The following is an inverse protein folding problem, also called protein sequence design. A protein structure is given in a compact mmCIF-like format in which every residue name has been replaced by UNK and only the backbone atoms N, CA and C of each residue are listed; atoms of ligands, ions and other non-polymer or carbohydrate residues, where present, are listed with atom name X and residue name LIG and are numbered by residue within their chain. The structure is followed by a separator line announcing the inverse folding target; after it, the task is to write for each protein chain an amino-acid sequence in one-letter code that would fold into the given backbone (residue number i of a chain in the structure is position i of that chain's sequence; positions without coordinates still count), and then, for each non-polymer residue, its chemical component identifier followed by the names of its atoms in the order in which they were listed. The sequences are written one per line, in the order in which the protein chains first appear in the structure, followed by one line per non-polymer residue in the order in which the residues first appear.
data_IF_816800835514
#
_entry.id   IF_816800835514
#
_cell.length_a   1.000
_cell.length_b   1.000
_cell.length_c   1.000
_cell.angle_alpha   90.00
_cell.angle_beta   90.00
_cell.angle_gamma   90.00
#
_symmetry.space_group_name_H-M   'P 1'
#
loop_
_entity.id
_entity.type
_entity.pdbx_description
1 polymer ?
#
# COMPACT_ATOMS: atom_id res chain seq x y z
N UNK A 1 -15.35 13.34 -14.91
CA UNK A 1 -14.76 14.03 -14.23
C UNK A 1 -13.68 13.86 -13.98
N UNK A 2 -12.33 15.07 -13.79
CA UNK A 2 -11.27 14.56 -13.05
C UNK A 2 -11.54 14.27 -11.47
N UNK A 3 -11.14 13.36 -11.16
CA UNK A 3 -11.72 12.93 -9.93
C UNK A 3 -10.29 12.54 -9.52
N UNK A 4 -9.63 13.70 -8.92
CA UNK A 4 -7.96 13.81 -8.26
C UNK A 4 -8.24 13.57 -6.67
N UNK A 5 -7.20 13.01 -6.36
CA UNK A 5 -6.66 13.04 -4.64
C UNK A 5 -4.92 13.67 -4.66
N UNK A 6 -5.12 14.31 -2.89
CA UNK A 6 -3.24 14.40 -3.00
C UNK A 6 -3.51 13.79 -1.69
N UNK A 7 -2.14 12.94 -1.24
CA UNK A 7 -1.61 12.89 -0.22
C UNK A 7 -0.93 14.48 0.71
N UNK A 8 -1.60 14.69 1.73
CA UNK A 8 -0.92 15.87 2.46
C UNK A 8 0.22 15.64 3.24
N UNK A 9 1.20 16.42 3.46
CA UNK A 9 2.40 16.31 3.85
C UNK A 9 2.12 17.12 5.49
N UNK A 10 1.40 17.58 5.73
CA UNK A 10 0.48 18.52 7.03
C UNK A 10 -0.26 19.47 7.07
N UNK A 11 -1.35 20.40 8.35
CA UNK A 11 -2.07 20.88 8.16
C UNK A 11 -2.99 21.17 6.58
N UNK A 12 -4.12 20.64 6.60
CA UNK A 12 -5.01 20.78 5.45
C UNK A 12 -5.36 22.79 5.12
N UNK A 13 -5.12 23.25 5.97
CA UNK A 13 -5.28 24.83 6.13
C UNK A 13 -4.26 25.67 5.62
N UNK A 14 -3.11 24.78 5.55
CA UNK A 14 -1.86 26.11 4.85
C UNK A 14 -2.34 25.76 3.59
N UNK A 15 -2.72 25.16 2.68
CA UNK A 15 -2.36 25.13 1.46
C UNK A 15 -3.82 25.84 0.44
N UNK A 16 -4.64 26.01 1.39
CA UNK A 16 -6.10 27.27 1.02
C UNK A 16 -5.53 28.66 0.99
N UNK A 17 -3.90 29.16 0.68
CA UNK A 17 -3.65 30.53 0.06
C UNK A 17 -3.01 30.58 -1.02
N UNK A 18 -3.81 31.03 -1.89
CA UNK A 18 -3.00 31.37 -3.49
C UNK A 18 -1.65 32.16 -3.35
N UNK A 19 -1.22 32.64 -2.74
CA UNK A 19 -0.43 33.80 -3.18
C UNK A 19 1.10 33.15 -2.65
N UNK A 20 1.49 32.01 -2.63
CA UNK A 20 3.00 31.96 -2.49
C UNK A 20 3.11 30.73 -3.55
N UNK A 21 3.12 30.99 -4.58
CA UNK A 21 3.77 30.35 -6.00
C UNK A 21 4.30 31.14 -7.13
N UNK A 22 4.99 32.45 -6.78
CA UNK A 22 5.12 32.97 -7.78
C UNK A 22 7.14 33.82 -7.11
N UNK A 23 8.22 33.69 -8.23
CA UNK A 23 8.96 33.76 -7.22
C UNK A 23 10.21 33.17 -7.31
N UNK A 24 10.98 31.97 -8.06
CA UNK A 24 12.28 32.52 -8.37
C UNK A 24 12.50 31.59 -10.14
N UNK A 25 12.51 32.68 -10.85
CA UNK A 25 12.89 31.85 -12.56
C UNK A 25 13.70 33.65 -12.47
N UNK A 26 15.14 33.38 -12.10
CA UNK A 26 15.87 34.58 -12.93
C UNK A 26 16.98 33.94 -13.40
N UNK A 27 17.23 33.83 -14.81
CA UNK A 27 18.87 33.16 -15.67
C UNK A 27 19.77 34.23 -15.20
N UNK A 28 20.68 33.39 -15.13
CA UNK A 28 22.03 34.24 -14.73
C UNK A 28 23.54 34.06 -15.84
N UNK A 29 23.25 34.66 -16.73
CA UNK A 29 24.36 34.74 -18.26
C UNK A 29 25.93 35.07 -17.53
N UNK A 30 26.58 34.60 -18.26
CA UNK A 30 28.06 35.09 -19.01
C UNK A 30 29.19 35.05 -18.69
N UNK A 31 29.68 34.03 -19.93
CA UNK A 31 31.38 34.80 -20.37
C UNK A 31 32.56 33.80 -20.31
N UNK A 32 33.02 32.99 -20.78
CA UNK A 32 34.25 33.28 -21.18
C UNK A 32 35.55 33.11 -20.57
N UNK A 33 36.17 31.73 -21.08
CA UNK A 33 37.55 32.08 -21.76
C UNK A 33 38.02 30.79 -22.06
N UNK A 34 39.23 30.67 -23.00
CA UNK A 34 39.89 29.69 -23.58
C UNK A 34 41.13 29.17 -23.18
N UNK A 35 41.69 28.05 -23.42
CA UNK A 35 42.60 27.75 -23.74
C UNK A 35 43.17 26.40 -23.86
N UNK A 36 43.39 24.94 -24.51
CA UNK A 36 44.42 24.48 -25.59
C UNK A 36 45.36 23.51 -25.29
N UNK A 37 45.24 22.32 -25.78
CA UNK A 37 46.61 21.85 -26.01
C UNK A 37 46.15 20.30 -25.34
N UNK A 38 45.68 19.19 -26.45
CA UNK A 38 47.58 18.17 -26.98
C UNK A 38 47.35 17.24 -26.04
N UNK A 39 48.04 15.77 -25.95
CA UNK A 39 48.04 15.15 -26.77
C UNK A 39 48.13 13.50 -26.78
N UNK A 40 47.69 12.58 -27.31
CA UNK A 40 48.95 11.28 -27.49
C UNK A 40 48.79 10.20 -26.51
N UNK A 41 48.49 8.96 -26.91
CA UNK A 41 48.91 8.22 -27.60
C UNK A 41 48.60 6.45 -27.21
N UNK A 42 47.86 5.95 -27.76
CA UNK A 42 48.20 4.67 -28.71
C UNK A 42 49.55 3.93 -27.85
N UNK A 43 49.03 2.58 -27.73
CA UNK A 43 49.51 1.18 -28.85
C UNK A 43 48.58 -0.07 -27.93
N UNK A 44 47.96 -0.44 -28.60
CA UNK A 44 48.18 -1.81 -29.25
C UNK A 44 49.30 -2.44 -29.11
N UNK A 45 48.95 -4.47 -29.32
CA UNK A 45 49.00 -4.62 -30.46
C UNK A 45 48.46 -6.44 -29.49
N UNK A 46 47.81 -6.99 -30.25
CA UNK A 46 47.53 -8.23 -30.85
C UNK A 46 47.96 -9.74 -30.70
N UNK A 47 46.94 -10.58 -30.93
CA UNK A 47 47.40 -12.03 -31.80
C UNK A 47 48.26 -13.06 -31.21
N UNK A 48 48.22 -14.08 -31.53
CA UNK A 48 47.23 -15.45 -32.15
C UNK A 48 47.56 -16.70 -31.90
N UNK A 49 46.63 -17.53 -32.51
CA UNK A 49 46.26 -18.63 -32.82
C UNK A 49 46.67 -20.31 -32.38
N UNK A 50 45.89 -21.34 -32.78
CA UNK A 50 46.14 -22.39 -33.03
C UNK A 50 46.95 -23.86 -32.13
N UNK A 51 46.15 -24.87 -31.92
CA UNK A 51 45.33 -25.57 -33.58
C UNK A 51 45.68 -27.32 -32.87
N UNK A 52 44.50 -28.26 -32.88
CA UNK A 52 44.52 -29.33 -32.69
C UNK A 52 44.92 -30.44 -32.01
N UNK A 53 44.41 -31.73 -31.74
CA UNK A 53 44.78 -32.88 -31.31
C UNK A 53 44.32 -34.03 -30.56
N UNK A 54 43.23 -34.95 -30.88
CA UNK A 54 42.57 -35.98 -29.82
C UNK A 54 43.29 -36.82 -28.69
N UNK A 55 42.60 -37.18 -27.95
CA UNK A 55 41.23 -38.34 -27.73
C UNK A 55 41.20 -38.77 -26.00
N UNK A 56 39.73 -39.14 -26.12
CA UNK A 56 38.98 -39.82 -24.77
C UNK A 56 38.72 -39.89 -23.24
N UNK A 57 37.78 -39.24 -23.56
CA UNK A 57 36.52 -40.06 -22.27
C UNK A 57 37.19 -40.18 -20.87
N UNK A 58 37.02 -39.32 -19.90
CA UNK A 58 36.41 -39.75 -18.51
C UNK A 58 35.54 -38.08 -18.21
N UNK A 59 33.97 -38.50 -17.84
CA UNK A 59 33.24 -37.64 -16.95
C UNK A 59 33.40 -37.80 -15.78
N UNK A 60 33.63 -36.70 -15.05
CA UNK A 60 33.80 -36.62 -13.23
C UNK A 60 33.81 -34.67 -13.28
N UNK A 61 32.38 -34.71 -12.25
CA UNK A 61 31.93 -33.48 -11.99
C UNK A 61 33.12 -33.21 -11.29
N UNK A 62 33.15 -31.98 -11.18
CA UNK A 62 34.48 -30.53 -10.45
C UNK A 62 33.10 -29.68 -9.27
N UNK A 63 33.97 -29.46 -8.33
CA UNK A 63 33.10 -28.65 -7.52
C UNK A 63 33.36 -26.71 -7.96
N UNK A 64 32.62 -26.31 -7.24
CA UNK A 64 32.00 -25.09 -7.68
C UNK A 64 33.50 -23.70 -7.59
N UNK A 65 33.43 -22.79 -8.57
CA UNK A 65 33.76 -21.68 -8.39
C UNK A 65 33.27 -20.45 -7.20
N UNK A 66 34.29 -20.17 -6.44
CA UNK A 66 34.09 -19.15 -5.76
C UNK A 66 34.29 -18.15 -7.55
N UNK A 67 33.12 -17.06 -7.10
CA UNK A 67 32.76 -15.89 -7.66
C UNK A 67 33.08 -14.62 -6.72
N UNK A 68 34.27 -13.63 -6.97
CA UNK A 68 34.74 -12.32 -6.45
C UNK A 68 33.63 -11.52 -6.94
N UNK A 69 33.25 -10.71 -5.66
CA UNK A 69 32.31 -9.61 -5.57
C UNK A 69 33.25 -8.49 -5.74
N UNK A 70 33.54 -7.77 -7.25
CA UNK A 70 33.61 -6.54 -6.96
C UNK A 70 33.15 -5.60 -6.19
N UNK A 71 33.52 -4.80 -5.72
CA UNK A 71 32.84 -4.01 -4.52
C UNK A 71 32.26 -2.81 -5.14
N UNK A 72 30.98 -2.75 -4.51
CA UNK A 72 29.90 -1.35 -5.04
C UNK A 72 30.53 -0.14 -3.48
N UNK A 73 30.76 1.06 -4.09
CA UNK A 73 31.00 2.17 -3.64
C UNK A 73 30.60 2.49 -2.16
N UNK A 74 31.18 2.38 -0.95
CA UNK A 74 30.76 2.98 0.48
C UNK A 74 30.04 4.01 0.64
N UNK A 75 28.46 3.97 0.38
CA UNK A 75 27.78 4.65 0.53
C UNK A 75 28.16 5.89 2.34
N UNK A 76 28.68 6.93 1.98
CA UNK A 76 28.93 7.81 3.06
C UNK A 76 28.12 7.80 3.62
N UNK A 77 27.31 7.77 5.06
CA UNK A 77 26.94 8.32 6.17
C UNK A 77 27.15 9.85 6.22
N UNK A 78 25.77 10.41 5.58
CA UNK A 78 25.75 11.68 6.22
C UNK A 78 23.89 11.57 6.25
N UNK A 79 23.84 11.28 7.91
CA UNK A 79 22.18 11.38 7.94
C UNK A 79 21.28 12.48 7.49
N UNK A 80 20.05 12.13 6.55
CA UNK A 80 18.99 12.90 6.49
C UNK A 80 17.92 11.62 7.61
N UNK A 81 17.94 12.64 8.38
CA UNK A 81 16.20 12.18 9.42
C UNK A 81 15.41 13.43 9.16
N UNK A 82 14.77 13.14 8.31
CA UNK A 82 13.75 13.59 7.50
C UNK A 82 13.18 13.18 5.84
N UNK A 83 13.69 12.74 5.52
CA UNK A 83 13.61 12.27 4.17
C UNK A 83 12.15 11.32 4.22
N UNK A 84 11.15 12.08 3.94
CA UNK A 84 9.83 10.90 3.74
C UNK A 84 10.20 10.27 2.65
N UNK A 85 9.87 8.82 2.94
CA UNK A 85 9.95 8.36 1.72
C UNK A 85 8.73 7.95 0.21
N UNK A 86 8.17 9.23 0.71
CA UNK A 86 7.35 9.28 -0.68
C UNK A 86 7.18 10.63 -0.64
N UNK A 87 8.15 11.79 -0.04
CA UNK A 87 8.05 13.43 -0.59
C UNK A 87 7.63 13.60 -1.96
N UNK A 88 7.84 12.59 -3.05
CA UNK A 88 7.77 13.07 -4.58
C UNK A 88 6.43 12.85 -5.25
N UNK A 89 5.46 11.98 -3.82
CA UNK A 89 4.13 11.94 -3.99
C UNK A 89 3.44 12.89 -3.19
N UNK A 90 3.74 13.15 -2.05
CA UNK A 90 3.09 14.41 -1.14
C UNK A 90 2.82 15.44 -2.09
N UNK A 91 2.06 16.22 -1.31
CA UNK A 91 0.88 17.80 -1.92
C UNK A 91 1.00 17.58 -3.44
N UNK A 92 0.88 16.26 -4.12
CA UNK A 92 0.63 16.70 -5.69
C UNK A 92 -1.09 15.72 -6.06
N UNK A 93 -1.36 15.97 -6.86
CA UNK A 93 -2.52 15.71 -7.53
C UNK A 93 -2.80 14.80 -8.14
N UNK A 94 -3.70 13.09 -8.29
CA UNK A 94 -3.43 12.13 -9.00
C UNK A 94 -4.63 11.97 -9.09
N UNK A 95 -5.03 11.54 -10.24
CA UNK A 95 -6.42 10.37 -10.31
C UNK A 95 -6.09 9.05 -8.82
N UNK A 96 -6.59 8.26 -9.09
CA UNK A 96 -6.92 6.87 -8.09
C UNK A 96 -6.25 6.30 -9.03
N UNK A 97 -6.03 5.72 -10.18
CA UNK A 97 -5.26 5.07 -11.28
C UNK A 97 -3.63 5.16 -10.87
N UNK A 98 -3.77 7.06 -11.14
CA UNK A 98 -2.50 7.58 -11.36
C UNK A 98 -1.56 7.19 -9.68
N UNK A 99 -2.57 7.57 -8.64
CA UNK A 99 -1.77 7.21 -7.00
C UNK A 99 -1.60 5.96 -7.10
N UNK A 100 -2.63 4.88 -7.96
CA UNK A 100 -2.14 3.43 -7.49
C UNK A 100 -0.24 3.18 -8.14
N UNK A 101 -0.71 3.52 -9.50
CA UNK A 101 0.56 3.66 -10.25
C UNK A 101 1.71 4.04 -9.39
N UNK A 102 1.89 5.08 -8.87
CA UNK A 102 2.84 6.01 -8.52
C UNK A 102 3.23 5.24 -6.94
N UNK A 103 2.73 4.94 -6.14
CA UNK A 103 3.25 4.39 -5.26
C UNK A 103 3.63 3.23 -5.40
N UNK A 104 3.17 2.12 -5.97
CA UNK A 104 3.60 0.91 -6.64
C UNK A 104 4.90 0.97 -7.45
N UNK A 105 5.20 1.70 -7.81
CA UNK A 105 6.45 2.19 -8.47
C UNK A 105 7.59 3.30 -7.40
N UNK A 106 6.92 3.21 -6.50
CA UNK A 106 7.60 3.78 -4.86
C UNK A 106 7.98 2.81 -4.20
N UNK A 107 7.42 1.35 -4.75
CA UNK A 107 7.98 0.46 -3.64
C UNK A 107 6.74 -0.28 -2.45
N UNK A 108 5.46 1.34 -2.57
CA UNK A 108 5.07 0.69 -1.19
C UNK A 108 3.68 -0.43 -1.77
N UNK A 109 4.16 -1.38 -1.07
CA UNK A 109 3.47 -2.74 -1.53
C UNK A 109 1.56 -3.03 -0.75
N UNK A 110 1.15 -1.88 -1.60
CA UNK A 110 -0.29 -1.56 -1.40
C UNK A 110 -1.13 -2.59 -1.91
N UNK A 111 -0.87 -3.36 -2.88
CA UNK A 111 -1.65 -4.53 -3.97
C UNK A 111 -0.96 -4.94 -3.62
N UNK A 112 -1.54 -6.80 -3.62
CA UNK A 112 -0.97 -7.98 -4.54
C UNK A 112 -0.78 -7.80 -5.88
N UNK A 113 0.21 -8.52 -6.42
CA UNK A 113 0.58 -8.61 -7.46
C UNK A 113 -0.16 -10.21 -7.69
N UNK A 114 -0.07 -10.33 -8.85
CA UNK A 114 -1.05 -11.37 -9.68
C UNK A 114 -0.17 -12.71 -9.18
N UNK A 115 0.98 -12.48 -8.82
CA UNK A 115 1.84 -13.50 -8.23
C UNK A 115 1.92 -13.86 -6.67
N UNK A 116 1.50 -12.90 -5.72
CA UNK A 116 1.48 -12.61 -4.82
C UNK A 116 1.40 -14.21 -3.80
N UNK A 117 0.19 -14.56 -4.20
CA UNK A 117 -0.01 -15.58 -3.47
C UNK A 117 0.78 -16.82 -3.72
N UNK A 118 1.90 -16.64 -4.84
CA UNK A 118 3.20 -17.96 -5.21
C UNK A 118 4.39 -16.86 -4.19
N UNK A 119 4.37 -16.25 -2.92
CA UNK A 119 5.05 -15.55 -2.47
C UNK A 119 4.87 -15.77 -0.80
N UNK A 120 3.19 -14.87 -0.64
CA UNK A 120 2.73 -14.54 0.90
C UNK A 120 1.55 -15.70 0.57
N UNK A 121 0.80 -15.77 2.22
CA UNK A 121 -0.11 -16.75 1.86
C UNK A 121 -1.69 -15.43 1.66
N UNK A 122 -2.14 -16.11 1.03
CA UNK A 122 -3.55 -15.35 0.67
C UNK A 122 -4.68 -16.47 0.68
N UNK A 123 -5.11 -15.59 1.58
CA UNK A 123 -6.81 -16.73 1.56
C UNK A 123 -7.61 -16.31 0.37
N UNK A 124 -8.40 -17.22 -0.47
CA UNK A 124 -9.66 -17.25 -1.26
C UNK A 124 -10.36 -16.72 -0.53
N UNK A 125 -10.77 -15.95 -1.13
CA UNK A 125 -12.45 -14.88 -0.71
C UNK A 125 -13.22 -14.88 -1.82
N UNK A 126 -14.39 -14.98 -1.65
CA UNK A 126 -15.55 -15.02 -2.65
C UNK A 126 -15.94 -13.53 -2.98
N UNK A 127 -15.19 -13.34 -4.39
CA UNK A 127 -15.34 -11.84 -4.57
C UNK A 127 -16.34 -11.26 -4.66
N UNK A 128 -17.80 -11.50 -4.46
CA UNK A 128 -19.03 -10.89 -4.59
C UNK A 128 -19.06 -10.53 -2.99
N UNK A 129 -18.39 -11.01 -2.35
CA UNK A 129 -18.58 -10.42 -0.80
C UNK A 129 -17.39 -9.38 -0.67
N UNK A 130 -16.10 -9.40 -1.23
CA UNK A 130 -15.00 -8.78 -1.58
C UNK A 130 -15.60 -7.74 -1.80
N UNK A 131 -16.16 -6.93 -3.16
CA UNK A 131 -17.05 -6.30 -3.52
C UNK A 131 -17.86 -5.70 -2.75
N UNK A 132 -18.67 -6.39 -2.12
CA UNK A 132 -19.85 -5.84 -1.42
C UNK A 132 -18.99 -4.91 0.18
N UNK A 133 -17.74 -5.93 0.28
CA UNK A 133 -16.95 -5.58 1.67
C UNK A 133 -16.73 -4.16 1.18
N UNK A 134 -15.77 -4.10 -0.04
CA UNK A 134 -14.97 -2.23 -0.52
C UNK A 134 -16.28 -1.75 -0.44
N UNK A 135 -17.50 -1.74 -0.65
CA UNK A 135 -18.41 -0.76 -0.70
C UNK A 135 -19.21 -0.03 0.52
N UNK A 136 -18.89 -1.37 1.58
CA UNK A 136 -19.24 -0.76 3.13
C UNK A 136 -18.29 0.19 3.38
N UNK A 137 -16.94 -0.25 2.94
CA UNK A 137 -16.09 0.21 4.16
C UNK A 137 -15.41 1.80 3.33
N UNK A 138 -15.83 1.41 2.06
CA UNK A 138 -15.84 3.34 1.63
C UNK A 138 -17.74 3.86 1.89
N UNK A 139 -18.35 3.82 1.99
CA UNK A 139 -19.12 4.59 2.56
C UNK A 139 -19.16 4.80 3.77
N UNK A 140 -18.40 3.79 5.37
CA UNK A 140 -18.48 4.09 6.40
C UNK A 140 -16.72 5.03 6.61
N UNK A 141 -15.99 4.81 5.77
CA UNK A 141 -14.50 5.53 6.11
C UNK A 141 -14.48 6.92 6.65
N UNK A 142 -15.31 7.48 6.57
CA UNK A 142 -15.12 8.86 7.15
C UNK A 142 -15.47 9.08 8.85
N UNK A 143 -16.04 7.94 9.33
CA UNK A 143 -16.56 7.54 10.38
C UNK A 143 -16.00 6.25 10.99
N UNK A 144 -15.67 5.49 10.26
CA UNK A 144 -15.06 3.89 11.09
C UNK A 144 -13.86 3.54 10.42
N UNK A 145 -12.46 3.26 11.43
CA UNK A 145 -11.25 2.74 10.59
C UNK A 145 -11.26 1.05 10.84
N UNK A 146 -11.00 0.91 9.59
CA UNK A 146 -11.22 -0.76 8.82
C UNK A 146 -9.66 -1.23 8.91
N UNK A 147 -9.36 -2.30 9.65
CA UNK A 147 -8.16 -3.49 9.97
C UNK A 147 -8.70 -4.87 9.44
N UNK A 148 -7.26 -5.24 8.34
CA UNK A 148 -7.60 -6.68 8.23
C UNK A 148 -7.71 -7.75 9.70
N UNK A 149 -7.68 -8.64 9.84
CA UNK A 149 -8.11 -9.51 11.20
C UNK A 149 -6.84 -10.65 10.45
N UNK A 150 -5.75 -11.34 11.62
CA UNK A 150 -5.39 -12.72 11.23
C UNK A 150 -6.30 -14.04 11.19
N UNK A 151 -7.87 -13.93 11.64
CA UNK A 151 -8.71 -14.77 11.63
C UNK A 151 -9.12 -15.36 10.53
N UNK A 152 -8.59 -14.10 9.22
CA UNK A 152 -9.24 -14.97 7.96
C UNK A 152 -8.54 -16.43 7.63
N UNK A 153 -7.21 -16.57 8.04
CA UNK A 153 -6.70 -17.86 8.07
C UNK A 153 -6.82 -18.84 9.04
N UNK A 154 -7.54 -18.67 9.94
CA UNK A 154 -8.34 -19.53 10.89
C UNK A 154 -9.85 -19.66 10.36
N UNK A 155 -10.61 -18.95 9.87
CA UNK A 155 -11.68 -19.27 9.49
C UNK A 155 -12.22 -20.35 8.42
N UNK A 156 -11.04 -20.41 7.73
CA UNK A 156 -11.49 -21.32 6.79
C UNK A 156 -12.46 -21.32 5.61
N UNK A 157 -13.18 -20.25 5.56
CA UNK A 157 -14.58 -19.97 4.67
C UNK A 157 -14.36 -19.04 3.89
N UNK A 158 -14.40 -19.12 2.88
CA UNK A 158 -13.91 -17.91 1.57
C UNK A 158 -15.06 -17.05 1.46
N UNK A 159 -16.35 -17.69 1.94
CA UNK A 159 -17.70 -16.83 2.10
C UNK A 159 -17.57 -16.08 3.22
N UNK A 160 -16.53 -16.27 3.90
CA UNK A 160 -16.70 -15.07 4.73
C UNK A 160 -15.35 -14.20 5.18
N UNK A 161 -15.74 -13.14 5.82
CA UNK A 161 -14.34 -12.12 5.76
C UNK A 161 -14.59 -12.13 6.81
N UNK A 162 -13.37 -12.18 7.73
CA UNK A 162 -13.09 -11.16 9.25
C UNK A 162 -12.34 -10.34 9.13
N UNK A 163 -12.56 -9.05 9.87
CA UNK A 163 -12.21 -7.51 9.84
C UNK A 163 -12.16 -7.18 11.22
N UNK A 164 -10.89 -5.98 11.39
CA UNK A 164 -11.28 -5.62 12.42
C UNK A 164 -11.68 -4.03 12.17
N UNK A 165 -12.72 -3.01 13.46
CA UNK A 165 -13.56 -1.92 13.02
C UNK A 165 -13.49 -1.30 14.17
N UNK A 166 -13.75 0.22 14.18
CA UNK A 166 -13.63 0.64 15.50
C UNK A 166 -14.35 1.96 14.91
N UNK A 167 -15.06 2.89 15.18
CA UNK A 167 -15.51 3.74 15.54
C UNK A 167 -13.99 4.99 15.20
N UNK A 168 -13.90 5.35 14.26
CA UNK A 168 -13.30 6.90 14.53
C UNK A 168 -13.21 7.96 13.47
N UNK A 169 -13.27 9.06 13.96
CA UNK A 169 -13.63 10.14 12.84
C UNK A 169 -12.28 11.34 12.88
N UNK A 170 -12.44 11.41 11.91
CA UNK A 170 -11.04 12.50 11.38
C UNK A 170 -10.34 13.40 12.32
N UNK A 171 -9.82 12.87 13.35
CA UNK A 171 -8.63 13.83 14.38
C UNK A 171 -7.11 13.97 14.06
N UNK A 172 -7.08 13.79 12.57
CA UNK A 172 -5.40 13.55 12.63
C UNK A 172 -4.35 12.46 13.65
N UNK A 173 -5.34 11.63 14.02
CA UNK A 173 -4.60 10.88 14.98
C UNK A 173 -4.88 9.20 14.29
N UNK A 174 -3.69 8.18 14.87
CA UNK A 174 -4.69 7.03 14.69
C UNK A 174 -5.69 6.73 14.99
N UNK A 175 -6.37 5.58 14.63
CA UNK A 175 -7.37 4.61 15.44
C UNK A 175 -6.33 3.97 16.34
N UNK A 176 -7.51 3.71 17.72
CA UNK A 176 -6.94 3.35 19.05
C UNK A 176 -7.18 1.73 18.60
N UNK A 177 -6.56 0.98 18.53
CA UNK A 177 -6.05 -0.51 18.67
C UNK A 177 -6.94 -1.09 19.98
N UNK A 178 -7.13 -0.64 21.04
CA UNK A 178 -7.63 -1.47 21.63
C UNK A 178 -9.33 -1.09 21.57
N UNK A 179 -9.82 -0.30 20.96
CA UNK A 179 -11.13 -0.29 20.70
C UNK A 179 -11.66 -0.87 19.28
N UNK A 180 -10.86 -1.53 18.78
CA UNK A 180 -10.67 -2.59 17.40
C UNK A 180 -11.89 -3.42 18.14
N UNK A 181 -12.63 -4.19 17.32
CA UNK A 181 -13.68 -5.29 17.33
C UNK A 181 -13.87 -6.38 16.67
N UNK A 182 -13.58 -7.45 16.16
CA UNK A 182 -13.82 -8.22 15.59
C UNK A 182 -15.12 -8.30 14.60
N UNK A 183 -15.08 -8.10 13.38
CA UNK A 183 -16.78 -8.83 12.79
C UNK A 183 -16.36 -9.51 11.67
N UNK A 184 -17.42 -10.21 12.10
CA UNK A 184 -17.70 -11.20 10.99
C UNK A 184 -18.80 -10.91 9.59
N UNK A 185 -18.34 -10.88 8.37
CA UNK A 185 -19.16 -10.38 7.30
C UNK A 185 -19.34 -11.39 5.99
N UNK A 186 -20.71 -12.21 5.93
CA UNK A 186 -20.95 -13.09 5.17
C UNK A 186 -22.12 -12.41 3.87
N UNK A 187 -22.26 -13.07 2.72
CA UNK A 187 -23.02 -12.21 2.15
C UNK A 187 -24.40 -12.22 2.38
N UNK A 188 -24.94 -12.39 3.77
CA UNK A 188 -26.34 -12.09 4.15
C UNK A 188 -26.62 -11.14 5.77
N UNK A 189 -25.27 -11.55 6.40
CA UNK A 189 -25.18 -11.00 7.67
C UNK A 189 -23.52 -10.08 7.78
N UNK A 190 -23.68 -8.86 8.78
CA UNK A 190 -22.72 -8.63 9.32
C UNK A 190 -22.77 -8.67 10.92
N UNK A 191 -22.30 -8.91 11.88
CA UNK A 191 -21.95 -9.12 12.93
C UNK A 191 -20.81 -8.87 13.99
N UNK A 192 -20.59 -9.02 15.12
CA UNK A 192 -19.64 -8.31 16.09
C UNK A 192 -19.43 -9.89 16.75
N UNK A 193 -18.35 -10.64 16.48
CA UNK A 193 -17.80 -11.60 17.40
C UNK A 193 -17.25 -11.24 18.87
N UNK A 194 -18.03 -12.13 19.55
CA UNK A 194 -17.35 -12.35 21.13
C UNK A 194 -15.73 -12.76 21.60
N UNK A 195 -14.78 -12.13 20.96
CA UNK A 195 -13.99 -12.13 20.64
C UNK A 195 -12.79 -11.13 20.65
N UNK A 196 -11.50 -11.48 21.10
CA UNK A 196 -10.59 -10.39 20.83
C UNK A 196 -9.52 -10.84 19.28
N UNK A 197 -8.71 -10.08 18.65
CA UNK A 197 -7.64 -10.42 18.06
C UNK A 197 -6.71 -10.72 18.31
N UNK A 198 -6.45 -10.60 19.81
CA UNK A 198 -5.33 -11.51 20.67
C UNK A 198 -5.71 -12.50 21.36
N UNK A 199 -6.92 -13.36 21.22
CA UNK A 199 -7.61 -14.51 21.32
C UNK A 199 -6.22 -15.78 20.94
N UNK A 200 -6.57 -16.56 21.80
CA UNK A 200 -5.66 -18.00 21.17
C UNK A 200 -6.27 -18.79 20.87
N UNK A 201 -8.06 -18.45 20.27
CA UNK A 201 -8.61 -19.69 19.53
C UNK A 201 -9.81 -19.06 18.77
N UNK A 202 -9.94 -19.33 17.52
CA UNK A 202 -11.15 -18.62 16.85
C UNK A 202 -12.54 -18.86 17.25
N UNK A 203 -13.54 -18.20 17.33
CA UNK A 203 -14.82 -18.08 17.29
C UNK A 203 -15.53 -17.62 17.09
N UNK A 204 -16.77 -18.02 16.50
CA UNK A 204 -17.68 -17.71 15.85
C UNK A 204 -19.12 -17.39 16.53
N UNK A 205 -19.07 -17.22 17.80
CA UNK A 205 -20.03 -16.75 18.77
C UNK A 205 -20.02 -15.15 18.59
N UNK A 206 -21.36 -14.61 18.17
CA UNK A 206 -21.93 -13.36 17.90
C UNK A 206 -21.93 -12.66 19.25
N UNK A 207 -21.26 -11.13 19.55
CA UNK A 207 -21.58 -10.83 20.55
C UNK A 207 -22.88 -10.23 20.96
N UNK A 208 -23.28 -11.12 22.09
CA UNK A 208 -24.44 -11.50 22.74
C UNK A 208 -25.80 -10.41 22.64
N UNK A 209 -24.97 -9.47 22.98
CA UNK A 209 -25.67 -7.67 23.28
C UNK A 209 -25.92 -7.02 21.52
N UNK A 210 -25.48 -8.01 21.01
CA UNK A 210 -25.91 -6.78 19.39
C UNK A 210 -26.28 -7.94 18.39
N UNK A 211 -26.98 -7.04 17.58
CA UNK A 211 -27.83 -8.25 16.71
C UNK A 211 -26.79 -8.47 15.44
N UNK A 212 -27.89 -9.02 14.34
CA UNK A 212 -27.16 -9.46 13.09
C UNK A 212 -27.65 -8.12 11.62
N UNK A 213 -26.86 -7.81 11.14
CA UNK A 213 -27.50 -6.64 10.16
C UNK A 213 -26.80 -7.10 8.88
N UNK A 214 -27.96 -6.51 8.15
CA UNK A 214 -27.88 -6.99 6.63
C UNK A 214 -26.10 -6.53 5.84
N UNK A 215 -25.62 -5.38 6.41
CA UNK A 215 -24.33 -4.59 6.46
C UNK A 215 -23.34 -4.19 7.26
N UNK A 216 -22.40 -3.38 7.22
CA UNK A 216 -22.31 -2.64 7.98
C UNK A 216 -23.00 -1.50 8.35
N UNK A 217 -23.18 -1.12 7.36
CA UNK A 217 -23.79 0.45 7.63
C UNK A 217 -25.30 0.46 8.34
N UNK A 218 -25.90 -0.90 8.47
CA UNK A 218 -27.14 -0.95 9.19
C UNK A 218 -26.32 -1.53 10.58
N UNK A 219 -25.32 -2.03 10.34
CA UNK A 219 -24.66 -2.24 11.93
C UNK A 219 -24.33 -1.14 12.34
N UNK A 220 -23.64 0.09 11.73
CA UNK A 220 -23.38 1.27 12.65
C UNK A 220 -24.42 2.34 12.81
N UNK A 221 -25.59 2.04 12.13
CA UNK A 221 -26.43 3.16 12.66
C UNK A 221 -26.98 2.86 14.06
N UNK A 222 -26.98 1.21 14.66
CA UNK A 222 -27.17 0.87 15.96
C UNK A 222 -26.62 1.42 16.74
N UNK A 223 -24.71 0.93 16.82
CA UNK A 223 -23.50 1.24 17.59
C UNK A 223 -22.95 2.57 17.45
N UNK A 224 -23.07 3.34 15.96
CA UNK A 224 -22.60 5.04 16.02
C UNK A 224 -23.06 6.30 16.51
N UNK A 225 -21.82 6.86 16.49
CA UNK A 225 -22.14 7.83 17.64
C UNK A 225 -23.29 8.82 16.64
N UNK A 226 -24.43 9.82 17.63
CA UNK A 226 -24.56 10.46 16.86
C UNK A 226 -24.24 11.43 15.60
N UNK A 227 -23.00 11.74 16.19
CA UNK A 227 -22.31 12.46 14.87
C UNK A 227 -21.66 11.88 13.81
N UNK A 228 -21.30 10.59 14.13
CA UNK A 228 -20.79 10.20 13.07
C UNK A 228 -22.07 9.19 12.18
N UNK A 229 -23.18 9.41 12.28
CA UNK A 229 -24.40 8.75 12.21
C UNK A 229 -24.88 10.08 10.76
N UNK A 230 -24.93 11.36 11.22
CA UNK A 230 -25.15 12.66 10.40
C UNK A 230 -23.45 12.72 9.19
N UNK A 231 -22.56 11.92 10.05
CA UNK A 231 -21.24 12.66 9.42
C UNK A 231 -21.63 11.30 7.78
N UNK A 232 -22.10 10.35 7.95
CA UNK A 232 -22.08 9.13 7.06
C UNK A 232 -23.08 9.55 5.68
N UNK A 233 -24.26 9.96 6.55
CA UNK A 233 -25.32 10.80 5.56
C UNK A 233 -24.96 11.80 4.42
N UNK A 234 -24.16 12.69 5.11
CA UNK A 234 -23.16 13.75 4.31
C UNK A 234 -21.99 13.11 3.54
N UNK A 235 -22.00 12.17 3.17
CA UNK A 235 -20.67 11.32 2.09
C UNK A 235 -21.02 11.61 0.88
N UNK A 236 -19.93 12.37 0.40
CA UNK A 236 -20.03 12.54 -0.96
C UNK A 236 -19.85 11.26 -2.00
N UNK A 237 -20.86 11.37 -2.95
CA UNK A 237 -20.57 10.31 -4.09
C UNK A 237 -19.33 10.22 -4.97
N UNK A 238 -18.67 11.19 -4.57
CA UNK A 238 -17.01 11.72 -5.30
C UNK A 238 -15.81 10.71 -4.10
N UNK A 239 -16.40 11.41 -3.27
CA UNK A 239 -15.31 10.12 -1.98
C UNK A 239 -15.53 9.26 -2.01
N UNK A 240 -16.40 8.26 -1.79
CA UNK A 240 -17.28 7.26 -2.18
C UNK A 240 -16.90 6.28 -2.80
N UNK A 241 -16.84 7.25 -4.26
CA UNK A 241 -16.09 6.33 -5.70
C UNK A 241 -14.61 6.18 -4.98
N UNK A 242 -13.84 7.31 -5.03
CA UNK A 242 -12.79 7.10 -4.60
C UNK A 242 -12.11 6.55 -3.69
N UNK A 243 -12.28 6.03 -2.66
CA UNK A 243 -12.14 5.32 -1.59
C UNK A 243 -12.54 4.04 -1.90
N UNK A 244 -13.37 3.66 -2.66
CA UNK A 244 -14.24 2.38 -3.25
C UNK A 244 -12.95 1.45 -4.16
N UNK A 245 -12.43 2.21 -4.78
CA UNK A 245 -11.26 1.98 -5.99
C UNK A 245 -10.22 1.92 -5.60
N UNK A 246 -9.68 2.68 -4.63
CA UNK A 246 -8.58 2.28 -3.79
C UNK A 246 -8.67 0.82 -2.87
N UNK A 247 -9.46 0.53 -2.40
CA UNK A 247 -10.05 -0.38 -1.54
C UNK A 247 -10.13 -1.87 -2.24
N UNK A 248 -10.70 -1.87 -3.47
CA UNK A 248 -10.85 -2.86 -4.31
C UNK A 248 -9.05 -2.94 -4.83
N UNK A 249 -8.27 -2.21 -5.27
CA UNK A 249 -7.07 -2.43 -5.65
C UNK A 249 -6.38 -2.89 -4.72
N UNK A 250 -5.91 -2.47 -3.07
CA UNK A 250 -5.50 -3.03 -1.78
C UNK A 250 -5.64 -4.55 -1.55
N UNK A 251 -7.10 -5.08 -1.75
CA UNK A 251 -7.71 -6.53 -1.35
C UNK A 251 -7.15 -6.74 0.05
N UNK A 252 -7.68 -5.79 0.49
CA UNK A 252 -7.00 -6.34 1.95
C UNK A 252 -7.83 -7.14 2.87
N UNK A 253 -8.81 -8.00 2.69
CA UNK A 253 -9.02 -9.22 3.46
C UNK A 253 -8.34 -10.55 3.30
N UNK A 254 -7.94 -10.50 1.99
CA UNK A 254 -7.20 -11.55 0.92
C UNK A 254 -6.23 -12.22 1.63
N UNK A 255 -5.30 -11.11 2.71
CA UNK A 255 -3.73 -11.20 3.63
C UNK A 255 -3.90 -11.98 4.58
N UNK A 256 -3.06 -12.64 5.14
CA UNK A 256 -2.86 -13.05 6.93
C UNK A 256 -1.88 -13.26 7.35
#
# INVERSE_FOLDING_TARGET
MDDRIAILTEDPKAILDPTKTTEDDTPRQQTGVSTSGKSASIIETEEDEGGKGSTARRVTTKPSRIFERHGLPSASANGDEGALELQHVAGRWFTPDELIEVLRASGVNLFPRLDSCTRVECNEKNELIEQRLYEQMALLSTVMAFSWSHWNAACHDSNRIILLATEHQDNDSPADEERLKVYSMDRKFVYQLKMAESAEKFSEEPEPSLHKHADFYHMYLEIGSEKGRKRVEETESRYFKTVQRILKALRLPVFS
#
